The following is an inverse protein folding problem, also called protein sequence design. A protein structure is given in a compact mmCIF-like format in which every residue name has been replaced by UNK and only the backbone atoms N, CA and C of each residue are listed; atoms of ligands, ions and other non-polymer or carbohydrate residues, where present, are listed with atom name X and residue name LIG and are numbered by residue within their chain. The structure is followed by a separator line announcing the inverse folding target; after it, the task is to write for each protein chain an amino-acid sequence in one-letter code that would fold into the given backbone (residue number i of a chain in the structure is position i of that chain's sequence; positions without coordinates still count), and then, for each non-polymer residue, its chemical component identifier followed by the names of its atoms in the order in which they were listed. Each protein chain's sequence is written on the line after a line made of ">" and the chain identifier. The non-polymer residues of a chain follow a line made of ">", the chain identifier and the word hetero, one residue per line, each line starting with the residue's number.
data_IF_867749335597
#
_entry.id   IF_867749335597
#
_cell.length_a   1.000
_cell.length_b   1.000
_cell.length_c   1.000
_cell.angle_alpha   90.00
_cell.angle_beta   90.00
_cell.angle_gamma   90.00
#
_symmetry.space_group_name_H-M   'P 1'
#
loop_
_entity.id
_entity.type
_entity.pdbx_description
1 polymer ?
#
# COMPACT_ATOMS: atom_id res chain seq x y z
N UNK A 1 9.74 23.43 -6.57
CA UNK A 1 10.58 22.49 -6.14
C UNK A 1 11.76 21.64 -7.03
N UNK A 2 12.49 21.28 -6.15
CA UNK A 2 13.49 20.60 -7.09
C UNK A 2 13.25 18.85 -7.31
N UNK A 3 13.95 18.29 -8.69
CA UNK A 3 13.27 17.18 -9.10
C UNK A 3 13.79 15.63 -7.45
N UNK A 4 12.95 14.89 -7.33
CA UNK A 4 12.73 13.69 -6.20
C UNK A 4 12.88 12.97 -7.23
N UNK A 5 14.54 12.71 -7.23
CA UNK A 5 15.43 11.28 -7.45
C UNK A 5 15.04 10.04 -6.60
N UNK A 6 14.35 9.42 -7.37
CA UNK A 6 14.41 8.10 -6.84
C UNK A 6 14.81 6.61 -7.46
N UNK A 7 15.10 5.62 -6.59
CA UNK A 7 15.47 4.42 -6.55
C UNK A 7 14.53 3.32 -6.26
N UNK A 8 14.13 2.56 -7.22
CA UNK A 8 13.26 1.09 -6.74
C UNK A 8 14.42 0.06 -6.48
N UNK A 9 14.13 -0.87 -5.66
CA UNK A 9 14.55 -2.28 -5.34
C UNK A 9 13.42 -2.99 -4.95
N UNK A 10 13.28 -4.13 -6.62
CA UNK A 10 12.10 -4.51 -6.52
C UNK A 10 11.15 -4.40 -7.36
N UNK A 11 11.37 -4.79 -8.96
CA UNK A 11 10.15 -4.48 -10.18
C UNK A 11 9.11 -5.57 -9.92
N UNK A 12 8.42 -5.93 -8.61
CA UNK A 12 7.62 -6.45 -8.20
C UNK A 12 6.01 -6.32 -9.23
N UNK A 13 4.88 -6.47 -8.84
CA UNK A 13 4.06 -5.65 -8.94
C UNK A 13 3.61 -4.50 -8.12
N UNK A 14 4.13 -4.17 -7.05
CA UNK A 14 4.31 -2.83 -6.44
C UNK A 14 5.01 -1.72 -6.54
N UNK A 15 6.62 -2.39 -7.04
CA UNK A 15 7.31 -1.86 -7.65
C UNK A 15 7.38 -1.41 -8.89
N UNK A 16 6.30 -1.88 -9.81
CA UNK A 16 6.29 -1.34 -11.37
C UNK A 16 4.79 -0.47 -11.36
N UNK A 17 3.88 -0.68 -10.48
CA UNK A 17 2.71 0.38 -10.07
C UNK A 17 3.17 1.37 -9.55
N UNK A 18 4.11 1.54 -8.42
CA UNK A 18 4.86 2.81 -7.85
C UNK A 18 5.69 3.95 -9.07
N UNK A 19 5.99 2.74 -9.87
CA UNK A 19 7.15 3.47 -10.77
C UNK A 19 5.82 4.06 -11.94
N UNK A 20 4.78 3.46 -12.33
CA UNK A 20 3.55 3.98 -13.20
C UNK A 20 2.84 5.73 -12.46
N UNK A 21 2.55 5.10 -11.09
CA UNK A 21 2.00 6.43 -10.76
C UNK A 21 3.12 7.39 -10.10
N UNK A 22 4.42 7.45 -10.21
CA UNK A 22 5.67 8.20 -10.12
C UNK A 22 5.98 8.98 -11.74
N UNK A 23 5.45 8.16 -13.39
CA UNK A 23 5.58 8.89 -14.15
C UNK A 23 4.57 10.16 -14.54
N UNK A 24 3.46 9.98 -13.16
CA UNK A 24 2.16 10.64 -13.94
C UNK A 24 2.56 11.97 -12.89
N UNK A 25 3.52 12.38 -12.03
CA UNK A 25 4.02 13.38 -11.65
C UNK A 25 5.54 14.04 -11.95
N UNK A 26 5.31 15.43 -12.43
CA UNK A 26 6.42 16.34 -12.72
C UNK A 26 7.06 16.23 -12.15
N UNK A 27 6.85 16.13 -10.82
CA UNK A 27 8.45 16.81 -9.70
C UNK A 27 9.23 15.54 -9.05
N UNK A 28 9.13 14.26 -10.14
CA UNK A 28 9.49 12.96 -9.40
C UNK A 28 10.64 11.98 -10.61
N UNK A 29 11.23 11.95 -10.54
CA UNK A 29 12.36 10.93 -11.59
C UNK A 29 13.15 9.95 -10.82
N UNK A 30 12.48 8.58 -11.53
CA UNK A 30 13.18 7.64 -11.40
C UNK A 30 14.41 7.23 -12.26
N UNK A 31 15.79 7.30 -11.73
CA UNK A 31 16.69 7.44 -11.56
C UNK A 31 17.72 6.00 -11.84
N UNK A 32 17.04 5.07 -11.03
CA UNK A 32 17.52 3.27 -11.26
C UNK A 32 16.55 2.48 -10.69
N UNK A 33 16.63 1.51 -10.94
CA UNK A 33 15.79 0.17 -10.65
C UNK A 33 17.00 -0.94 -10.57
N UNK A 34 16.76 -2.20 -9.12
CA UNK A 34 16.93 -3.16 -9.28
C UNK A 34 16.01 -3.76 -8.62
N UNK A 35 16.37 -5.29 -9.62
CA UNK A 35 15.59 -6.40 -10.21
C UNK A 35 17.05 -7.51 -10.46
N UNK A 36 16.27 -8.54 -10.01
CA UNK A 36 16.80 -9.96 -10.64
C UNK A 36 16.67 -10.44 -11.92
N UNK A 37 16.11 -9.71 -12.82
CA UNK A 37 15.53 -9.57 -14.24
C UNK A 37 16.57 -8.76 -15.11
N UNK A 38 16.48 -8.99 -16.59
CA UNK A 38 17.16 -8.40 -17.29
C UNK A 38 16.21 -7.23 -17.76
N UNK A 39 16.77 -6.27 -18.39
CA UNK A 39 15.85 -4.82 -18.77
C UNK A 39 14.68 -5.00 -19.95
N UNK A 40 15.28 -6.15 -20.63
CA UNK A 40 14.09 -6.38 -22.09
C UNK A 40 12.68 -7.07 -21.48
N UNK A 41 13.08 -7.86 -19.93
CA UNK A 41 12.12 -8.33 -19.41
C UNK A 41 11.24 -7.34 -18.88
N UNK A 42 12.09 -6.54 -18.00
CA UNK A 42 11.35 -5.28 -17.13
C UNK A 42 10.90 -4.41 -17.87
N UNK A 43 11.31 -3.91 -19.08
CA UNK A 43 10.41 -3.30 -20.29
C UNK A 43 9.06 -4.01 -20.85
N UNK A 44 8.97 -5.09 -20.77
CA UNK A 44 7.50 -6.15 -21.28
C UNK A 44 7.06 -6.22 -19.95
N UNK A 45 7.70 -6.46 -18.91
CA UNK A 45 6.32 -6.42 -17.63
C UNK A 45 6.20 -4.88 -17.31
N UNK A 46 6.91 -3.84 -17.96
CA UNK A 46 5.98 -2.62 -17.64
C UNK A 46 4.98 -2.35 -18.35
N UNK A 47 5.60 -2.49 -19.84
CA UNK A 47 4.59 -2.27 -20.76
C UNK A 47 2.96 -3.03 -20.64
N UNK A 48 3.20 -3.77 -20.32
CA UNK A 48 1.85 -5.37 -20.69
C UNK A 48 1.36 -5.49 -18.34
N UNK A 49 0.29 -5.30 -18.86
CA UNK A 49 -0.02 -5.25 -17.39
C UNK A 49 -1.50 -5.83 -17.65
N UNK A 50 -1.73 -7.35 -16.99
CA UNK A 50 -3.08 -7.97 -17.20
C UNK A 50 -4.04 -7.26 -16.27
N UNK A 51 -4.19 -6.68 -15.25
CA UNK A 51 -5.16 -6.01 -14.19
C UNK A 51 -5.13 -4.80 -14.74
N UNK A 52 -3.68 -3.15 -14.64
CA UNK A 52 -3.95 -2.10 -14.63
C UNK A 52 -3.75 -1.70 -16.79
N UNK A 53 -3.97 -2.72 -17.29
CA UNK A 53 -3.91 -2.54 -19.30
C UNK A 53 -1.86 -2.04 -19.21
N UNK A 54 -1.83 -1.81 -20.77
CA UNK A 54 -0.78 -1.29 -21.36
C UNK A 54 -0.56 -0.03 -20.39
N UNK A 55 1.06 0.48 -20.42
CA UNK A 55 1.50 1.66 -19.79
C UNK A 55 1.29 2.76 -21.12
N UNK A 56 0.51 3.70 -20.32
CA UNK A 56 0.50 5.05 -21.08
C UNK A 56 1.51 5.60 -22.00
N UNK A 57 2.87 5.02 -22.30
CA UNK A 57 4.38 5.56 -22.62
C UNK A 57 5.07 4.50 -23.50
N UNK A 58 5.79 5.38 -24.15
CA UNK A 58 7.31 4.55 -24.71
C UNK A 58 7.91 4.01 -23.76
N UNK A 59 8.62 2.43 -23.84
CA UNK A 59 9.07 1.98 -23.11
C UNK A 59 10.43 0.80 -24.54
N UNK A 60 11.42 1.09 -24.37
CA UNK A 60 12.64 0.68 -25.01
C UNK A 60 14.04 0.33 -23.72
N UNK A 61 14.40 -0.55 -24.70
CA UNK A 61 15.99 -0.36 -23.81
C UNK A 61 17.27 -0.29 -24.70
N UNK A 62 18.04 0.70 -24.64
CA UNK A 62 19.50 0.47 -24.35
C UNK A 62 20.54 -0.23 -23.85
N UNK A 63 21.22 -0.76 -24.38
CA UNK A 63 22.01 -1.22 -23.60
C UNK A 63 21.58 -1.95 -22.42
N UNK A 64 22.43 -1.98 -21.42
CA UNK A 64 21.27 -2.59 -19.91
C UNK A 64 20.82 -1.95 -19.15
N UNK A 65 19.81 -1.10 -19.88
CA UNK A 65 19.37 0.24 -19.48
C UNK A 65 18.36 -0.07 -19.59
N UNK A 66 16.82 0.66 -19.07
CA UNK A 66 15.30 0.86 -19.70
C UNK A 66 15.55 2.48 -19.85
N UNK A 67 14.72 2.89 -21.35
CA UNK A 67 14.04 4.32 -21.06
C UNK A 67 12.68 4.03 -21.32
N UNK A 68 12.33 5.27 -20.42
CA UNK A 68 10.72 5.22 -20.33
C UNK A 68 10.54 6.46 -20.72
N UNK A 69 9.89 7.29 -21.56
CA UNK A 69 8.95 8.56 -21.95
C UNK A 69 11.01 8.95 -22.44
N UNK A 70 11.67 8.68 -23.07
CA UNK A 70 13.14 8.88 -23.29
C UNK A 70 13.86 9.24 -22.37
N UNK A 71 13.29 9.16 -20.88
CA UNK A 71 14.46 9.23 -19.97
C UNK A 71 14.94 7.67 -20.20
N UNK A 72 16.35 7.83 -19.81
CA UNK A 72 17.32 6.61 -19.34
C UNK A 72 17.13 6.37 -17.61
N UNK A 73 16.91 5.02 -17.37
CA UNK A 73 17.04 4.83 -15.64
C UNK A 73 17.44 3.50 -15.99
N UNK A 74 19.12 3.53 -15.07
CA UNK A 74 20.13 3.04 -14.86
C UNK A 74 19.18 1.49 -14.30
N UNK A 75 19.67 0.35 -14.45
CA UNK A 75 18.89 -0.83 -14.11
C UNK A 75 20.31 -1.78 -13.49
N UNK A 76 20.15 -2.59 -12.65
CA UNK A 76 21.08 -3.37 -11.76
C UNK A 76 20.08 -5.01 -11.73
N UNK A 77 21.39 -5.56 -11.18
CA UNK A 77 20.65 -6.88 -10.96
C UNK A 77 21.43 -7.40 -9.41
N UNK A 78 21.44 -6.71 -8.54
CA UNK A 78 22.51 -6.38 -7.44
C UNK A 78 21.47 -7.38 -6.12
N UNK A 79 21.57 -8.41 -5.60
CA UNK A 79 21.09 -9.35 -4.20
C UNK A 79 21.57 -8.53 -3.41
N UNK A 80 22.49 -7.79 -3.40
CA UNK A 80 23.59 -7.04 -1.83
C UNK A 80 22.95 -5.60 -1.95
N UNK A 81 21.89 -5.02 -1.61
CA UNK A 81 21.73 -3.51 -1.43
C UNK A 81 23.02 -2.76 -1.18
N UNK A 82 24.10 -3.40 -0.33
CA UNK A 82 24.91 -2.28 -0.52
C UNK A 82 25.75 -1.84 -1.52
N UNK A 83 25.83 -2.78 -2.37
CA UNK A 83 26.52 -2.41 -3.96
C UNK A 83 25.68 -2.06 -4.97
N UNK A 84 24.36 -0.93 -4.56
CA UNK A 84 23.73 -0.59 -5.35
C UNK A 84 23.75 0.87 -5.98
N UNK A 85 24.95 1.56 -4.97
CA UNK A 85 25.98 2.57 -5.45
C UNK A 85 24.82 3.54 -6.03
N UNK A 86 23.27 3.93 -4.64
CA UNK A 86 22.37 4.85 -5.19
C UNK A 86 23.07 6.34 -5.68
N UNK A 87 24.20 6.47 -5.01
CA UNK A 87 24.98 7.93 -4.79
C UNK A 87 25.41 8.48 -6.70
N UNK A 88 25.69 7.15 -7.28
CA UNK A 88 26.29 7.58 -8.80
C UNK A 88 25.84 8.05 -9.35
N UNK A 89 24.24 7.59 -9.08
CA UNK A 89 23.03 8.37 -10.22
C UNK A 89 22.27 9.31 -8.92
N UNK A 90 22.07 9.71 -8.17
CA UNK A 90 21.91 10.80 -7.40
C UNK A 90 20.67 10.24 -7.07
N UNK A 91 20.31 8.98 -6.76
CA UNK A 91 18.92 8.08 -6.20
C UNK A 91 19.03 8.39 -4.46
N UNK A 92 18.05 9.96 -4.21
CA UNK A 92 17.87 10.22 -3.14
C UNK A 92 17.23 9.49 -2.38
N UNK A 93 16.29 8.66 -2.40
CA UNK A 93 14.88 8.54 -2.14
C UNK A 93 14.91 6.90 -2.74
N UNK A 94 14.60 5.80 -1.82
CA UNK A 94 14.55 4.21 -2.30
C UNK A 94 12.84 4.16 -2.13
N UNK A 95 12.53 3.39 -2.85
CA UNK A 95 11.25 2.83 -2.54
C UNK A 95 11.82 1.08 -2.59
N UNK A 96 11.82 0.46 -1.29
CA UNK A 96 12.25 -0.89 -1.23
C UNK A 96 11.04 -1.69 -1.01
N UNK A 97 11.20 -2.36 -2.19
CA UNK A 97 9.63 -2.95 -2.70
C UNK A 97 9.81 -5.09 -3.33
N UNK A 98 11.24 -5.05 -2.65
CA UNK A 98 11.36 -6.75 -2.91
C UNK A 98 10.42 -7.91 -1.45
N UNK A 99 10.35 -6.82 -0.81
CA UNK A 99 9.26 -7.68 0.65
C UNK A 99 10.60 -8.06 1.64
N UNK A 100 11.99 -8.10 1.35
CA UNK A 100 12.82 -9.07 1.85
C UNK A 100 13.36 -8.11 2.48
N UNK A 101 14.25 -6.79 2.97
CA UNK A 101 14.59 -6.16 3.77
C UNK A 101 13.26 -5.18 4.51
N UNK A 102 12.83 -5.86 5.19
CA UNK A 102 11.37 -5.28 6.01
C UNK A 102 11.97 -4.30 7.48
N UNK A 103 13.30 -4.30 7.48
CA UNK A 103 13.74 -4.14 9.32
C UNK A 103 14.69 -2.87 8.46
N UNK A 104 14.74 -1.90 9.80
CA UNK A 104 15.68 -0.99 9.99
C UNK A 104 17.40 -1.29 9.40
N UNK A 105 17.97 -2.97 10.29
CA UNK A 105 19.41 -3.18 9.92
C UNK A 105 19.39 -3.97 8.34
N UNK A 106 18.24 -4.40 8.09
CA UNK A 106 18.42 -4.80 6.61
C UNK A 106 18.41 -3.61 5.88
N UNK A 107 17.51 -2.69 5.82
CA UNK A 107 17.17 -1.29 4.57
C UNK A 107 18.03 -0.22 5.01
N UNK A 108 19.23 -0.71 6.13
CA UNK A 108 19.73 0.03 6.36
C UNK A 108 21.32 0.06 4.93
N UNK A 109 21.53 -0.46 4.36
CA UNK A 109 22.20 -1.38 3.13
C UNK A 109 21.91 -0.46 2.20
N UNK A 110 20.90 0.28 1.92
CA UNK A 110 20.20 1.17 1.26
C UNK A 110 20.84 2.73 2.00
N UNK A 111 20.70 3.35 2.72
CA UNK A 111 21.62 4.20 3.37
C UNK A 111 23.10 4.08 3.18
N UNK A 112 23.35 2.96 3.70
CA UNK A 112 25.34 2.61 3.30
C UNK A 112 25.43 2.89 1.68
N UNK A 113 24.40 2.43 0.58
CA UNK A 113 24.51 2.62 -0.76
C UNK A 113 24.56 4.40 -1.45
N UNK A 114 24.27 5.29 -0.18
CA UNK A 114 24.13 6.47 -0.76
C UNK A 114 22.67 6.90 -0.44
N UNK A 115 21.63 6.59 -0.69
CA UNK A 115 20.27 7.03 -0.35
C UNK A 115 20.13 8.02 0.84
N UNK A 116 19.44 8.44 1.03
CA UNK A 116 19.05 9.97 2.21
C UNK A 116 17.84 9.14 2.49
N UNK A 117 16.86 8.78 2.02
CA UNK A 117 15.71 8.15 2.87
C UNK A 117 15.14 6.93 2.02
N UNK A 118 14.26 5.91 2.80
CA UNK A 118 14.31 4.33 2.54
C UNK A 118 12.57 4.41 2.94
N UNK A 119 11.99 3.88 2.08
CA UNK A 119 10.22 4.26 2.30
C UNK A 119 10.17 2.37 1.76
N UNK A 120 9.89 1.81 2.94
CA UNK A 120 9.37 0.11 2.83
C UNK A 120 8.08 -0.03 2.31
N UNK A 121 7.77 -0.40 1.28
CA UNK A 121 6.69 -1.13 0.80
C UNK A 121 5.69 -1.93 1.04
N UNK A 122 5.74 -2.36 2.59
CA UNK A 122 5.52 -3.48 3.56
C UNK A 122 5.33 -3.12 4.79
N UNK A 123 4.70 -3.35 5.91
CA UNK A 123 4.63 -3.39 6.93
C UNK A 123 6.17 -3.65 7.56
N UNK A 124 7.02 -2.92 8.18
CA UNK A 124 8.29 -3.12 9.08
C UNK A 124 7.92 -4.73 10.00
N UNK A 125 9.01 -5.55 9.73
CA UNK A 125 9.23 -6.57 10.96
C UNK A 125 9.64 -6.19 12.39
N UNK A 126 10.14 -5.09 12.46
CA UNK A 126 10.84 -4.62 13.74
C UNK A 126 10.03 -3.15 14.11
N UNK A 127 10.35 -2.54 14.84
CA UNK A 127 10.43 -1.24 15.72
C UNK A 127 10.63 0.24 14.06
N UNK A 128 10.95 -0.08 13.28
CA UNK A 128 10.93 0.55 11.89
C UNK A 128 9.21 1.18 11.83
N UNK A 129 9.29 2.88 11.98
CA UNK A 129 8.11 3.78 11.86
C UNK A 129 7.26 3.30 11.04
N UNK A 130 5.88 3.52 10.94
CA UNK A 130 5.15 2.96 10.30
C UNK A 130 4.53 4.00 10.09
N UNK A 131 4.19 4.80 8.55
CA UNK A 131 3.26 6.21 8.72
C UNK A 131 2.03 5.77 7.49
N UNK A 132 0.45 6.25 7.72
CA UNK A 132 -0.40 6.45 6.98
C UNK A 132 -0.72 7.72 6.55
N UNK A 133 -0.97 8.05 4.99
CA UNK A 133 -1.00 9.42 4.81
C UNK A 133 -3.15 9.70 4.99
N UNK A 134 -3.26 10.76 5.77
CA UNK A 134 -4.26 11.37 5.98
C UNK A 134 -4.11 10.59 7.94
N UNK A 135 -3.46 10.12 8.33
CA UNK A 135 -3.66 9.44 9.74
C UNK A 135 -2.31 9.97 10.24
N UNK A 136 -1.40 9.71 10.66
CA UNK A 136 -0.03 9.75 11.08
C UNK A 136 0.88 10.19 10.17
N UNK A 137 0.97 10.67 9.60
CA UNK A 137 1.90 11.16 8.06
C UNK A 137 2.60 12.61 8.92
N UNK A 138 2.31 13.43 9.64
CA UNK A 138 2.12 14.43 10.02
C UNK A 138 3.68 14.08 11.12
N UNK A 139 3.04 13.41 11.76
CA UNK A 139 4.29 12.95 12.44
C UNK A 139 5.72 12.24 12.36
N UNK A 140 6.14 12.39 10.84
CA UNK A 140 7.39 12.08 9.94
C UNK A 140 8.03 13.36 10.05
N UNK A 141 9.40 12.82 10.82
CA UNK A 141 10.48 14.25 10.40
C UNK A 141 11.81 13.82 9.81
N UNK A 142 12.30 14.84 9.53
CA UNK A 142 13.66 14.67 8.66
C UNK A 142 14.68 13.59 9.16
N UNK A 143 14.86 13.65 10.09
CA UNK A 143 15.42 12.92 10.92
C UNK A 143 15.41 11.02 11.17
N UNK A 144 14.21 11.12 10.29
CA UNK A 144 13.56 9.39 10.42
C UNK A 144 14.25 8.65 9.05
N UNK A 145 15.45 8.17 8.69
CA UNK A 145 16.25 7.45 7.49
C UNK A 145 14.93 6.59 6.80
N UNK A 146 14.85 5.71 7.71
CA UNK A 146 13.90 4.55 7.06
C UNK A 146 12.45 4.49 7.90
N UNK A 147 11.33 4.16 7.00
CA UNK A 147 9.96 4.60 7.22
C UNK A 147 9.03 3.36 6.76
N UNK A 148 8.00 2.30 6.95
CA UNK A 148 6.76 2.04 6.59
C UNK A 148 5.86 2.61 6.41
N UNK A 149 5.27 2.31 4.60
CA UNK A 149 4.18 2.58 4.13
C UNK A 149 3.28 1.75 5.03
N UNK A 150 3.31 0.93 5.65
CA UNK A 150 2.23 -0.28 6.38
C UNK A 150 1.71 -0.93 5.25
N UNK A 151 1.06 -1.76 5.03
CA UNK A 151 0.08 -2.65 4.19
C UNK A 151 -0.90 -1.71 3.45
N UNK A 152 -1.99 -2.32 2.67
CA UNK A 152 -2.94 -1.63 1.86
C UNK A 152 -3.83 -2.10 2.43
N UNK A 153 -3.93 -3.01 3.16
CA UNK A 153 -5.19 -3.26 4.34
C UNK A 153 -5.28 -2.27 5.56
N UNK A 154 -3.41 -2.07 6.00
CA UNK A 154 -3.56 -0.73 6.92
C UNK A 154 -4.33 0.34 6.05
N UNK A 155 -3.38 0.74 5.08
CA UNK A 155 -3.73 2.09 4.46
C UNK A 155 -5.60 2.07 4.39
N UNK A 156 -6.52 1.54 4.36
CA UNK A 156 -7.94 1.33 4.01
C UNK A 156 -8.30 1.44 5.24
N UNK A 157 -7.95 0.49 6.45
CA UNK A 157 -8.79 0.66 7.75
C UNK A 157 -8.20 1.63 8.68
N UNK A 158 -6.80 2.34 8.24
CA UNK A 158 -6.54 2.83 9.41
C UNK A 158 -7.42 4.15 9.15
N UNK A 159 -7.69 5.24 7.68
CA UNK A 159 -8.46 6.36 8.01
C UNK A 159 -9.72 6.39 8.13
N UNK A 160 -10.41 5.09 8.13
CA UNK A 160 -12.24 4.89 8.33
C UNK A 160 -12.01 4.85 9.55
N UNK A 161 -10.97 3.88 10.24
CA UNK A 161 -10.88 3.35 12.07
C UNK A 161 -10.63 5.33 12.94
N UNK A 162 -10.03 6.22 12.36
CA UNK A 162 -9.60 7.34 12.23
C UNK A 162 -10.62 8.04 12.59
N UNK A 163 -11.82 8.49 11.76
CA UNK A 163 -13.08 9.03 11.41
C UNK A 163 -13.92 8.32 12.08
N UNK A 164 -14.23 7.36 12.76
CA UNK A 164 -15.16 6.37 13.74
C UNK A 164 -14.82 6.93 14.99
N UNK A 165 -12.97 6.85 15.03
CA UNK A 165 -12.88 6.67 16.62
C UNK A 165 -12.82 8.30 17.46
N UNK A 166 -12.35 8.93 16.09
CA UNK A 166 -12.42 10.66 16.78
C UNK A 166 -13.80 11.12 17.06
N UNK A 167 -14.78 10.32 16.16
CA UNK A 167 -15.81 10.96 16.42
C UNK A 167 -16.84 10.35 17.24
N UNK A 168 -16.94 9.55 17.39
CA UNK A 168 -17.25 8.19 18.40
C UNK A 168 -16.81 7.48 19.00
N UNK A 169 -15.79 7.04 19.24
CA UNK A 169 -14.82 6.37 20.03
C UNK A 169 -15.17 4.81 19.47
N UNK A 170 -13.92 4.14 19.32
CA UNK A 170 -13.90 2.50 19.28
C UNK A 170 -13.73 2.11 20.69
N UNK A 171 -14.42 1.36 21.10
CA UNK A 171 -13.95 0.59 22.02
C UNK A 171 -13.21 -0.83 22.14
N UNK A 172 -13.70 -1.52 21.12
CA UNK A 172 -12.95 -2.89 20.57
C UNK A 172 -13.85 -2.90 19.05
N UNK A 173 -13.20 -4.07 18.40
CA UNK A 173 -13.61 -4.27 16.99
C UNK A 173 -12.81 -5.49 16.51
N UNK A 174 -13.68 -5.81 15.26
CA UNK A 174 -13.21 -6.94 14.52
C UNK A 174 -12.52 -7.14 12.76
N UNK A 175 -12.26 -7.09 12.38
CA UNK A 175 -11.76 -6.54 10.86
C UNK A 175 -11.58 -7.72 9.73
N UNK A 176 -12.35 -8.17 9.00
CA UNK A 176 -11.80 -8.87 8.20
C UNK A 176 -11.77 -8.38 6.53
N UNK A 177 -10.73 -9.05 6.21
CA UNK A 177 -10.42 -8.71 4.46
C UNK A 177 -11.02 -9.43 3.84
N UNK A 178 -11.61 -9.42 2.93
CA UNK A 178 -12.20 -10.32 1.66
C UNK A 178 -10.86 -9.68 0.52
N UNK A 179 -9.85 -10.64 0.11
CA UNK A 179 -8.49 -9.73 -0.08
C UNK A 179 -8.14 -10.51 -1.54
N UNK A 180 -7.72 -9.76 -2.93
CA UNK A 180 -7.24 -10.77 -3.87
C UNK A 180 -6.45 -11.22 -3.61
N UNK A 181 -6.17 -12.30 -4.42
CA UNK A 181 -4.79 -12.98 -4.63
C UNK A 181 -3.63 -12.03 -4.76
N UNK A 182 -2.25 -12.93 -4.28
CA UNK A 182 -1.11 -11.94 -4.22
C UNK A 182 -0.50 -12.52 -4.67
N UNK A 183 1.28 -12.52 -5.31
CA UNK A 183 2.30 -12.71 -5.67
C UNK A 183 2.57 -13.79 -5.24
N UNK A 184 2.30 -13.94 -3.55
CA UNK A 184 2.95 -14.99 -2.81
C UNK A 184 2.23 -16.05 -2.89
N UNK A 185 0.80 -16.19 -3.28
CA UNK A 185 0.02 -17.36 -3.72
C UNK A 185 0.69 -17.92 -4.30
N UNK A 186 -0.26 -19.72 -4.46
CA UNK A 186 -0.16 -20.82 -5.52
C UNK A 186 -1.01 -20.50 -6.38
N UNK A 187 -0.25 -21.02 -7.71
CA UNK A 187 -1.22 -20.88 -8.77
C UNK A 187 -1.85 -22.45 -8.73
N UNK A 188 -1.45 -23.67 -8.33
CA UNK A 188 -1.85 -24.62 -7.97
C UNK A 188 -1.65 -25.25 -6.53
N UNK A 189 -2.50 -26.35 -6.26
CA UNK A 189 -1.68 -26.68 -4.53
C UNK A 189 -0.12 -26.55 -4.87
N UNK A 190 0.94 -26.45 -3.95
CA UNK A 190 1.93 -26.53 -3.56
C UNK A 190 2.73 -26.64 -2.50
N UNK A 191 3.92 -26.76 -1.83
CA UNK A 191 4.07 -26.75 -0.41
C UNK A 191 4.55 -25.46 -0.05
N UNK A 192 3.87 -25.31 1.14
CA UNK A 192 4.02 -23.58 1.95
C UNK A 192 4.57 -24.13 3.19
N UNK A 193 5.73 -24.43 3.95
CA UNK A 193 5.88 -24.76 5.32
C UNK A 193 5.67 -23.91 6.42
N UNK A 194 5.43 -22.61 6.11
CA UNK A 194 4.78 -21.44 7.16
C UNK A 194 3.11 -21.25 7.31
N UNK A 195 2.48 -21.67 6.33
CA UNK A 195 1.19 -21.72 6.15
C UNK A 195 0.28 -22.36 5.01
N UNK A 196 0.52 -23.48 5.71
CA UNK A 196 -0.11 -25.03 5.09
C UNK A 196 -1.29 -24.18 3.80
N UNK A 197 -2.11 -23.55 3.99
CA UNK A 197 -3.78 -22.76 3.65
C UNK A 197 -2.48 -22.13 2.11
N UNK A 198 -2.23 -21.26 2.78
CA UNK A 198 -1.30 -20.30 1.64
C UNK A 198 -1.24 -21.13 0.32
N UNK A 199 -0.71 -22.27 0.41
CA UNK A 199 0.19 -23.44 -0.62
C UNK A 199 -1.38 -23.62 -1.22
N UNK A 200 -2.92 -23.78 -1.02
CA UNK A 200 -3.20 -24.00 -1.72
C UNK A 200 -3.46 -22.93 -3.13
N UNK A 201 -4.45 -23.81 -3.99
CA UNK A 201 -4.94 -22.97 -5.49
C UNK A 201 -5.38 -21.93 -5.10
N UNK A 202 -5.37 -21.00 -5.35
CA UNK A 202 -5.73 -19.70 -5.03
C UNK A 202 -6.51 -19.51 -6.34
N UNK A 203 -6.83 -19.78 -7.58
CA UNK A 203 -8.28 -19.71 -8.48
C UNK A 203 -9.28 -20.40 -7.99
N UNK A 204 -9.19 -21.54 -7.08
CA UNK A 204 -10.48 -22.12 -6.86
C UNK A 204 -10.61 -22.29 -5.69
N UNK A 205 -10.25 -21.49 -4.78
CA UNK A 205 -10.41 -21.15 -2.85
C UNK A 205 -11.01 -20.06 -2.55
N UNK A 206 -11.46 -20.08 -1.43
CA UNK A 206 -11.62 -19.19 -0.85
C UNK A 206 -10.69 -19.30 0.79
N UNK A 207 -9.50 -18.59 0.73
CA UNK A 207 -8.46 -19.15 1.52
C UNK A 207 -8.31 -18.26 2.98
N UNK A 208 -9.14 -18.68 3.92
CA UNK A 208 -8.47 -17.84 5.23
C UNK A 208 -6.81 -17.76 5.47
N UNK A 209 -6.72 -16.39 5.88
CA UNK A 209 -5.28 -16.20 6.33
C UNK A 209 -5.17 -15.33 7.41
N UNK A 210 -3.84 -15.35 8.02
CA UNK A 210 -3.73 -14.36 9.29
C UNK A 210 -3.39 -12.93 8.59
N UNK A 211 -3.52 -11.92 9.33
CA UNK A 211 -2.77 -10.80 8.68
C UNK A 211 -2.54 -9.91 9.95
N UNK A 212 -1.70 -9.00 10.25
CA UNK A 212 -1.08 -7.87 10.96
C UNK A 212 -1.86 -6.86 10.74
N UNK A 213 -2.84 -6.51 9.58
CA UNK A 213 -3.31 -5.12 9.09
C UNK A 213 -4.03 -4.35 10.32
N UNK A 214 -4.81 -5.22 11.10
CA UNK A 214 -5.34 -4.58 12.31
C UNK A 214 -5.23 -3.90 13.95
N UNK A 215 -3.93 -4.97 13.77
CA UNK A 215 -2.51 -4.25 14.90
C UNK A 215 -2.10 -3.33 14.41
N UNK A 216 -1.81 -3.36 13.69
CA UNK A 216 -0.94 -2.40 12.82
C UNK A 216 -1.31 -0.71 12.71
N UNK A 217 -3.00 -0.51 12.42
CA UNK A 217 -3.66 0.32 13.35
C UNK A 217 -3.11 1.05 14.32
N UNK A 218 -3.44 0.30 15.53
CA UNK A 218 -2.68 0.94 16.83
C UNK A 218 -0.98 1.16 17.14
N UNK A 219 -0.27 0.67 16.07
CA UNK A 219 0.81 1.35 15.22
C UNK A 219 0.83 3.32 15.07
N UNK A 220 -0.03 3.16 13.91
CA UNK A 220 -0.57 4.69 13.68
C UNK A 220 -1.53 5.04 14.38
N UNK A 221 -1.93 4.76 15.38
CA UNK A 221 -2.95 5.25 16.04
C UNK A 221 -3.30 4.84 17.75
N UNK A 222 -2.01 5.44 18.25
CA UNK A 222 -1.81 4.82 19.38
C UNK A 222 -3.03 4.38 20.53
N UNK A 223 -4.48 5.04 20.25
CA UNK A 223 -5.19 5.13 21.12
C UNK A 223 -6.03 3.90 20.68
N UNK A 224 -6.00 3.48 19.86
CA UNK A 224 -6.61 2.11 19.07
C UNK A 224 -5.70 1.21 19.54
N UNK A 225 -4.51 1.01 20.38
CA UNK A 225 -3.64 -0.05 20.02
C UNK A 225 -4.40 -1.52 20.86
N UNK A 226 -4.44 -2.26 20.86
CA UNK A 226 -5.22 -3.58 21.69
C UNK A 226 -6.77 -3.67 20.99
N UNK A 227 -7.74 -2.49 20.80
CA UNK A 227 -8.67 -2.51 20.35
C UNK A 227 -9.38 -3.23 19.37
N UNK A 228 -8.17 -3.41 17.94
CA UNK A 228 -8.78 -4.15 17.00
C UNK A 228 -7.92 -5.28 16.34
N UNK A 229 -8.34 -6.42 15.84
CA UNK A 229 -7.59 -7.44 15.48
C UNK A 229 -8.28 -7.66 14.38
N UNK A 230 -8.25 -8.97 13.75
CA UNK A 230 -8.61 -9.45 12.36
C UNK A 230 -8.02 -10.70 11.71
N UNK A 231 -8.36 -10.90 10.39
CA UNK A 231 -8.02 -12.28 9.54
C UNK A 231 -8.38 -11.39 8.33
N UNK A 232 -7.75 -12.36 7.57
CA UNK A 232 -8.06 -12.03 5.68
C UNK A 232 -8.72 -13.67 5.15
N UNK A 233 -9.56 -13.52 4.26
CA UNK A 233 -10.14 -14.66 3.34
C UNK A 233 -9.34 -13.65 1.92
N UNK A 234 -8.44 -14.60 1.22
CA UNK A 234 -8.02 -14.75 -0.27
C UNK A 234 -9.32 -15.05 -0.87
N UNK A 235 -9.66 -14.54 -2.08
CA UNK A 235 -10.44 -14.89 -2.66
C UNK A 235 -10.12 -14.72 -4.46
N UNK A 236 -10.66 -15.87 -4.95
CA UNK A 236 -9.92 -15.47 -6.63
C UNK A 236 -10.31 -14.71 -7.29
N UNK A 237 -9.81 -13.13 -6.91
CA UNK A 237 -10.26 -11.82 -7.49
C UNK A 237 -8.32 -11.60 -8.07
N UNK A 238 -8.38 -11.06 -9.06
CA UNK A 238 -6.66 -10.62 -9.31
C UNK A 238 -6.36 -9.28 -8.72
N UNK A 239 -7.57 -8.44 -8.42
CA UNK A 239 -7.29 -7.22 -7.89
C UNK A 239 -8.56 -6.65 -6.97
N UNK A 240 -8.71 -5.53 -5.98
CA UNK A 240 -9.65 -4.81 -5.32
C UNK A 240 -9.56 -5.80 -4.29
N UNK A 241 -9.75 -5.17 -3.22
CA UNK A 241 -9.89 -6.02 -1.98
C UNK A 241 -10.70 -5.16 -0.97
N UNK A 242 -11.94 -5.39 0.26
CA UNK A 242 -12.85 -5.06 0.72
C UNK A 242 -12.22 -5.43 2.12
N UNK A 243 -12.41 -3.95 3.43
CA UNK A 243 -12.65 -3.99 4.52
C UNK A 243 -13.95 -4.27 4.95
N UNK A 244 -13.88 -5.48 6.15
CA UNK A 244 -14.99 -5.11 6.88
C UNK A 244 -15.09 -5.08 8.54
N UNK A 245 -15.62 -3.94 8.69
CA UNK A 245 -14.75 -3.59 10.00
C UNK A 245 -16.39 -3.46 10.88
N UNK A 246 -16.49 -4.30 11.60
CA UNK A 246 -16.81 -4.21 12.73
C UNK A 246 -16.59 -3.87 14.25
N UNK A 247 -17.20 -2.84 14.52
CA UNK A 247 -17.10 -2.23 15.98
C UNK A 247 -18.06 -1.79 17.39
N UNK A 248 -17.51 -1.84 18.19
CA UNK A 248 -18.80 -1.40 19.50
C UNK A 248 -17.89 0.23 19.56
N UNK A 249 -19.43 1.32 19.40
CA UNK A 249 -18.40 2.79 19.63
C UNK A 249 -18.67 3.13 21.23
N UNK A 250 -18.20 3.71 21.31
CA UNK A 250 -18.38 4.63 22.86
C UNK A 250 -19.64 5.64 22.89
N UNK A 251 -19.51 6.64 21.91
CA UNK A 251 -21.40 7.28 21.43
C UNK A 251 -21.83 6.90 20.88
N UNK A 252 -23.36 6.69 21.27
CA UNK A 252 -24.33 5.96 20.54
C UNK A 252 -24.55 7.11 19.37
N UNK A 253 -25.09 6.19 18.29
CA UNK A 253 -25.18 7.47 16.54
C UNK A 253 -26.18 6.32 15.92
N UNK A 254 -26.44 7.19 15.00
CA UNK A 254 -27.68 6.53 14.06
C UNK A 254 -26.46 6.25 13.60
N UNK A 255 -26.63 5.14 11.72
CA UNK A 255 -26.29 5.07 10.92
C UNK A 255 -25.65 5.97 10.16
N UNK A 256 -27.04 7.26 10.02
CA UNK A 256 -27.11 8.16 9.02
C UNK A 256 -25.78 9.01 9.50
N UNK A 257 -25.65 9.32 11.08
CA UNK A 257 -24.66 10.45 11.32
C UNK A 257 -23.23 9.61 10.79
N UNK A 258 -22.99 8.34 11.44
CA UNK A 258 -21.89 7.81 10.94
C UNK A 258 -21.61 8.13 9.64
N UNK A 259 -22.82 7.88 8.49
CA UNK A 259 -22.44 7.85 7.07
C UNK A 259 -21.63 9.89 6.75
N UNK A 260 -22.51 10.42 7.25
CA UNK A 260 -22.54 11.99 6.96
C UNK A 260 -21.16 12.40 7.60
N UNK A 261 -20.57 11.62 8.77
CA UNK A 261 -19.76 11.71 8.89
C UNK A 261 -17.91 11.77 8.17
N UNK A 262 -18.04 10.18 7.92
CA UNK A 262 -17.44 9.62 7.00
C UNK A 262 -17.36 10.60 5.68
N UNK A 263 -18.44 10.98 5.19
CA UNK A 263 -18.89 11.55 3.80
C UNK A 263 -18.13 12.97 4.35
N UNK A 264 -18.04 14.11 5.04
CA UNK A 264 -17.28 15.25 5.26
C UNK A 264 -15.88 14.88 5.49
N UNK A 265 -15.11 13.91 6.19
CA UNK A 265 -14.27 13.63 6.00
C UNK A 265 -13.40 13.19 4.80
N UNK A 266 -14.29 12.66 3.79
CA UNK A 266 -13.69 12.21 2.80
C UNK A 266 -13.74 13.36 1.18
N UNK A 267 -14.72 14.30 1.67
CA UNK A 267 -14.87 15.12 1.25
C UNK A 267 -13.62 16.80 1.44
N UNK A 268 -13.46 16.53 2.85
CA UNK A 268 -12.63 17.52 3.53
C UNK A 268 -10.97 17.31 3.79
N UNK A 269 -10.80 16.72 5.19
CA UNK A 269 -9.13 16.47 5.33
C UNK A 269 -8.81 15.19 4.80
N UNK A 270 -9.81 14.09 4.87
CA UNK A 270 -9.16 13.03 3.87
C UNK A 270 -9.39 12.72 2.14
N UNK A 271 -9.68 13.72 1.71
CA UNK A 271 -10.03 14.18 0.23
C UNK A 271 -8.54 13.55 -0.66
N UNK A 272 -8.74 12.62 -1.20
CA UNK A 272 -8.35 11.81 -2.15
C UNK A 272 -7.15 10.55 -1.18
N UNK A 273 -7.61 10.33 -0.24
CA UNK A 273 -7.22 8.80 0.66
C UNK A 273 -8.46 8.43 1.02
N UNK A 274 -9.39 9.04 1.24
CA UNK A 274 -11.00 8.64 1.84
C UNK A 274 -11.96 8.72 0.73
N UNK A 275 -12.32 7.57 -0.13
CA UNK A 275 -13.95 8.12 -0.81
C UNK A 275 -14.73 7.63 -0.38
N UNK A 276 -16.36 7.70 -1.00
CA UNK A 276 -17.75 7.53 -0.19
C UNK A 276 -18.13 7.37 -1.28
N UNK A 277 -18.92 6.64 -1.26
CA UNK A 277 -19.86 5.63 -2.75
C UNK A 277 -21.43 5.34 -2.18
N UNK A 278 -22.77 5.72 -2.35
CA UNK A 278 -24.16 5.33 -2.68
C UNK A 278 -24.21 4.41 -3.49
N UNK A 279 -23.50 4.48 -4.95
CA UNK A 279 -23.88 3.45 -5.96
C UNK A 279 -23.68 1.70 -5.52
N UNK A 280 -24.51 1.00 -6.06
CA UNK A 280 -24.30 -0.09 -6.17
C UNK A 280 -23.20 -1.10 -7.22
N UNK A 281 -22.45 -0.86 -6.14
CA UNK A 281 -20.70 -0.96 -6.73
C UNK A 281 -20.33 -2.37 -6.36
N UNK A 282 -19.37 -2.95 -7.38
CA UNK A 282 -18.44 -4.13 -6.86
C UNK A 282 -16.92 -3.95 -7.04
N UNK A 283 -16.33 -4.81 -6.69
CA UNK A 283 -14.77 -4.65 -6.87
C UNK A 283 -14.36 -4.24 -7.84
N UNK A 284 -14.95 -4.61 -9.14
CA UNK A 284 -14.30 -4.16 -10.18
C UNK A 284 -14.27 -3.00 -10.44
N UNK A 285 -14.77 -2.55 -10.03
CA UNK A 285 -15.55 -1.06 -10.59
C UNK A 285 -14.52 0.36 -9.70
N UNK A 286 -13.60 -0.39 -8.94
CA UNK A 286 -12.60 0.35 -8.27
C UNK A 286 -11.11 -0.01 -8.66
N UNK A 287 -11.07 -0.94 -9.68
CA UNK A 287 -9.54 -0.96 -10.48
C UNK A 287 -8.77 0.06 -10.53
N UNK A 288 -7.36 0.59 -10.80
CA UNK A 288 -6.99 1.91 -10.56
C UNK A 288 -7.63 2.70 -9.92
N UNK A 289 -8.68 2.91 -8.87
CA UNK A 289 -8.83 4.16 -8.08
C UNK A 289 -7.55 4.13 -7.02
N UNK A 290 -7.05 5.29 -7.41
CA UNK A 290 -5.96 5.91 -6.05
C UNK A 290 -6.13 6.32 -4.85
N UNK A 291 -7.49 6.05 -4.19
CA UNK A 291 -8.05 6.41 -2.52
C UNK A 291 -7.65 4.96 -2.47
N UNK A 292 -6.75 4.91 -1.27
CA UNK A 292 -6.60 3.90 -0.13
C UNK A 292 -7.68 3.03 0.67
N UNK A 293 -9.27 4.25 0.61
CA UNK A 293 -10.25 3.49 1.37
C UNK A 293 -11.88 4.23 0.71
N UNK A 294 -12.48 3.35 0.31
CA UNK A 294 -13.74 3.89 -0.20
C UNK A 294 -14.88 3.16 0.20
N UNK A 295 -15.71 4.70 1.41
CA UNK A 295 -16.35 3.75 1.98
C UNK A 295 -18.00 3.30 1.13
N UNK A 296 -18.85 2.58 1.19
CA UNK A 296 -19.60 2.00 1.18
C UNK A 296 -20.33 2.14 1.81
N UNK A 297 -21.35 3.01 1.58
CA UNK A 297 -22.97 3.23 2.55
C UNK A 297 -23.61 1.96 2.32
N UNK A 298 -24.39 1.72 1.77
CA UNK A 298 -25.44 0.96 1.25
C UNK A 298 -24.79 -0.64 1.95
N UNK A 299 -23.67 -0.64 1.57
CA UNK A 299 -23.15 -2.40 1.98
C UNK A 299 -22.71 -2.48 3.94
N UNK A 300 -22.92 -1.20 4.54
CA UNK A 300 -22.88 -1.30 5.95
C UNK A 300 -23.90 -1.99 6.89
N UNK A 301 -24.16 -2.18 8.12
CA UNK A 301 -25.32 -2.83 8.61
C UNK A 301 -24.96 -2.18 10.66
N UNK A 302 -26.13 -1.61 10.90
CA UNK A 302 -25.81 -1.07 12.04
C UNK A 302 -27.12 -2.20 13.19
N UNK A 303 -26.36 -3.13 13.48
CA UNK A 303 -27.09 -3.93 14.42
C UNK A 303 -27.61 -2.95 16.20
N UNK A 304 -27.62 -1.90 16.82
CA UNK A 304 -27.44 -1.25 17.87
C UNK A 304 -27.47 0.21 17.83
N UNK A 305 -27.10 1.19 18.18
CA UNK A 305 -26.73 2.31 18.59
C UNK A 305 -25.29 2.32 18.47
N UNK A 306 -25.05 1.69 19.23
CA UNK A 306 -22.96 1.23 19.71
C UNK A 306 -22.77 0.47 18.67
N UNK A 307 -23.42 -0.53 18.04
CA UNK A 307 -22.50 -1.59 17.46
C UNK A 307 -22.99 -1.51 15.42
N UNK A 308 -21.86 -1.35 14.76
CA UNK A 308 -22.23 -1.36 13.77
C UNK A 308 -21.04 -1.98 12.64
N UNK A 309 -21.27 -2.68 11.61
CA UNK A 309 -20.38 -3.22 10.43
C UNK A 309 -20.32 -1.81 9.72
N UNK A 310 -18.95 -1.38 8.97
CA UNK A 310 -18.58 -0.78 8.30
C UNK A 310 -17.48 -1.15 7.16
N UNK A 311 -18.07 -0.86 5.49
CA UNK A 311 -17.24 -1.66 4.52
C UNK A 311 -16.93 -0.57 3.86
N UNK A 312 -15.75 -1.20 2.87
CA UNK A 312 -14.42 -0.07 2.83
C UNK A 312 -13.76 -0.88 1.91
N UNK A 313 -14.03 -0.18 -0.06
CA UNK A 313 -12.94 -0.92 -1.31
C UNK A 313 -11.85 -0.14 -1.32
N UNK A 314 -10.81 -0.86 -1.45
CA UNK A 314 -9.44 -0.71 -1.73
C UNK A 314 -9.19 -0.70 -3.07
N UNK A 315 -8.37 -0.70 -4.10
CA UNK A 315 -7.46 -1.16 -5.03
C UNK A 315 -5.96 -1.55 -3.95
N UNK A 316 -6.01 -2.58 -3.88
CA UNK A 316 -5.16 -3.11 -2.79
C UNK A 316 -3.49 -2.72 -3.76
N UNK A 317 -3.56 -2.75 -5.10
CA UNK A 317 -2.26 -2.49 -6.07
C UNK A 317 -1.96 -0.71 -5.93
N UNK A 318 -2.70 0.16 -7.15
CA UNK A 318 -2.87 1.23 -7.58
C UNK A 318 -3.28 2.09 -6.21
N UNK A 319 -4.14 2.16 -5.86
CA UNK A 319 -4.14 3.39 -4.43
C UNK A 319 -2.81 3.31 -3.11
N UNK A 320 -2.82 1.73 -2.94
CA UNK A 320 -1.26 1.79 -2.43
C UNK A 320 -0.30 2.42 -2.98
N UNK A 321 0.02 1.50 -4.09
CA UNK A 321 1.00 2.64 -4.46
C UNK A 321 1.18 4.24 -4.96
N UNK A 322 0.12 4.43 -5.13
CA UNK A 322 0.22 6.08 -5.14
C UNK A 322 0.39 6.80 -3.82
N UNK A 323 -0.29 6.30 -3.01
CA UNK A 323 -0.11 6.63 -1.35
C UNK A 323 1.43 6.33 -0.81
N UNK A 324 2.25 5.29 -1.46
CA UNK A 324 3.42 5.54 -1.06
C UNK A 324 4.19 6.55 -1.88
N UNK A 325 3.91 7.02 -3.03
CA UNK A 325 3.97 7.97 -3.60
C UNK A 325 4.27 9.04 -2.58
N UNK A 326 3.14 9.43 -2.76
CA UNK A 326 2.77 10.63 -2.02
C UNK A 326 3.31 10.69 -0.57
N UNK A 327 3.57 9.40 -0.22
CA UNK A 327 4.55 9.79 1.61
C UNK A 327 5.66 9.91 0.92
N UNK A 328 6.65 9.44 -0.14
CA UNK A 328 7.73 9.71 -0.60
C UNK A 328 7.30 11.25 -0.89
N UNK A 329 6.68 12.31 -1.67
CA UNK A 329 6.73 13.32 -1.70
C UNK A 329 6.41 13.88 -0.84
N UNK A 330 6.23 13.73 0.42
CA UNK A 330 5.93 14.49 2.07
C UNK A 330 7.30 14.43 2.71
N UNK A 331 7.83 12.81 2.31
CA UNK A 331 9.10 12.56 3.46
C UNK A 331 10.65 13.48 2.70
N UNK A 332 9.86 14.06 1.37
CA UNK A 332 11.06 14.80 0.66
C UNK A 332 10.36 16.36 0.80
N UNK A 333 9.54 16.32 1.05
CA UNK A 333 9.40 18.27 1.43
C UNK A 333 9.66 18.54 2.95
N UNK A 334 10.08 17.90 3.52
CA UNK A 334 10.97 17.87 5.47
C UNK A 334 12.46 18.34 5.15
#
# INVERSE_FOLDING_TARGET
>A
MSTIKVGINGFGRIGRLVFRAMTERDNIEVVGINDLINAEYMAYMLKYDSVHGIFPGEVSVEGNDLVVNGKRIRVTAERDPNNLKWNEIGADYIVESTGLFLSKDSAQAHINAGAKKVILSAPSKDDTPMFVMGVNHKELTDDIKILSNASCTTNCLAPLAKVIHDNFGIVEGLMTTVHATTATQKTVDGPSMKDWRGGRAALNNIIPSSTGAAKAVGKVIPSLNGKLTGMSFRVPTVDVSVVDLTVRIEKAASYEEICSVIKAASEGELKGILGYTEDAVVSQDFVGDKRTSIFDKDAGIMLSPNFVKLVSWYDNEMGYSNKLVDMLVHAASL
#
